data_IF_660528488850
#
_entry.id   IF_660528488850
#
_cell.length_a   1.000
_cell.length_b   1.000
_cell.length_c   1.000
_cell.angle_alpha   90.00
_cell.angle_beta   90.00
_cell.angle_gamma   90.00
#
_symmetry.space_group_name_H-M   'P 1'
#
loop_
_entity.id
_entity.type
_entity.pdbx_description
1 polymer ?
#
# COMPACT_ATOMS: atom_id res chain seq x y z
N UNK A 1 -6.41 13.96 7.48
CA UNK A 1 -6.63 13.37 8.27
C UNK A 1 -5.15 12.24 8.50
N UNK A 2 -4.99 12.43 9.99
CA UNK A 2 -4.33 10.58 9.54
C UNK A 2 -4.57 9.53 10.09
N UNK A 3 -4.98 8.61 8.87
CA UNK A 3 -5.32 7.15 8.70
C UNK A 3 -4.41 6.35 9.95
N UNK A 4 -5.40 5.83 10.73
CA UNK A 4 -4.13 5.09 11.58
C UNK A 4 -4.57 3.55 11.15
N UNK A 5 -3.34 2.50 11.23
CA UNK A 5 -3.09 1.62 10.16
C UNK A 5 -3.85 0.78 10.61
N UNK A 6 -4.42 0.98 11.50
CA UNK A 6 -5.79 -0.35 11.89
C UNK A 6 -7.13 0.03 11.92
N UNK A 7 -7.16 1.34 10.99
CA UNK A 7 -8.19 1.37 10.07
C UNK A 7 -8.63 0.80 8.44
N UNK A 8 -6.85 0.70 8.12
CA UNK A 8 -6.93 0.07 7.26
C UNK A 8 -6.59 -1.15 7.08
N UNK A 9 -6.89 -1.99 8.09
CA UNK A 9 -7.55 -3.14 8.36
C UNK A 9 -8.77 -3.82 8.71
N UNK A 10 -9.97 -2.50 8.08
CA UNK A 10 -11.25 -2.88 8.42
C UNK A 10 -11.33 -2.62 6.79
N UNK A 11 -12.35 -3.76 6.51
CA UNK A 11 -13.16 -4.27 5.24
C UNK A 11 -13.45 -3.04 4.31
N UNK A 12 -13.14 -3.03 3.21
CA UNK A 12 -13.24 -1.81 2.47
C UNK A 12 -13.66 -2.10 1.06
N UNK A 13 -14.74 -1.86 0.50
CA UNK A 13 -15.09 -2.15 -0.46
C UNK A 13 -14.35 -1.45 -1.96
N UNK A 14 -13.75 -0.74 -1.74
CA UNK A 14 -12.56 0.06 -2.85
C UNK A 14 -11.38 -0.89 -2.69
N UNK A 15 -11.22 -2.21 -2.64
CA UNK A 15 -10.24 -2.37 -2.48
C UNK A 15 -10.53 -3.81 -3.06
N UNK A 16 -9.72 -5.16 -4.23
CA UNK A 16 -10.17 -6.18 -4.13
C UNK A 16 -8.75 -7.07 -3.33
N UNK A 17 -7.53 -6.35 -3.09
CA UNK A 17 -7.13 -6.78 -2.24
C UNK A 17 -6.79 -5.89 -1.25
N UNK A 18 -7.15 -6.42 0.32
CA UNK A 18 -6.54 -5.85 1.27
C UNK A 18 -6.18 -6.83 2.71
N UNK A 19 -4.41 -6.63 2.44
CA UNK A 19 -3.81 -8.51 2.76
C UNK A 19 -2.31 -7.19 3.88
N UNK A 20 -2.24 -7.91 5.37
CA UNK A 20 -1.60 -7.84 5.91
C UNK A 20 -0.16 -8.30 5.23
N UNK A 21 1.09 -7.33 5.47
CA UNK A 21 2.30 -7.30 4.88
C UNK A 21 3.20 -7.18 5.80
N UNK A 22 4.60 -7.73 5.85
CA UNK A 22 5.41 -7.86 6.46
C UNK A 22 6.69 -6.85 5.96
N UNK A 23 6.82 -5.66 6.20
CA UNK A 23 7.86 -4.80 5.44
C UNK A 23 9.16 -4.21 6.53
N UNK A 24 10.58 -5.09 6.74
CA UNK A 24 11.46 -5.30 7.28
C UNK A 24 10.93 -5.59 8.72
N UNK A 25 11.02 -4.71 9.96
CA UNK A 25 10.45 -4.97 11.32
C UNK A 25 9.18 -4.46 11.97
N UNK A 26 8.56 -4.38 10.59
CA UNK A 26 6.69 -3.55 10.69
C UNK A 26 5.85 -4.63 9.64
N UNK A 27 4.65 -4.25 10.58
CA UNK A 27 3.68 -4.99 9.90
C UNK A 27 2.94 -4.12 9.19
N UNK A 28 2.24 -3.92 8.54
CA UNK A 28 1.86 -2.96 7.54
C UNK A 28 0.53 -3.69 6.34
N UNK A 29 -0.13 -3.19 5.82
CA UNK A 29 -1.47 -3.58 4.95
C UNK A 29 -0.97 -3.15 3.40
N UNK A 30 -1.19 -3.91 2.82
CA UNK A 30 -1.20 -3.59 1.13
C UNK A 30 -2.59 -3.66 0.41
N UNK A 31 -2.89 -2.77 -0.40
CA UNK A 31 -4.33 -2.18 -0.60
C UNK A 31 -4.21 -2.13 -1.99
N UNK A 32 -4.65 -3.08 -2.99
CA UNK A 32 -4.95 -2.48 -4.40
C UNK A 32 -6.56 -2.06 -4.76
N UNK A 33 -6.17 -1.26 -5.45
CA UNK A 33 -7.82 -0.80 -5.71
C UNK A 33 -8.40 -1.70 -6.51
N UNK A 34 -9.61 -2.04 -6.61
CA UNK A 34 -10.76 -2.94 -7.23
C UNK A 34 -11.35 -2.27 -9.05
N UNK A 35 -10.28 -0.99 -9.13
CA UNK A 35 -10.55 -0.52 -10.84
C UNK A 35 -9.01 -0.52 -11.27
N UNK A 36 -8.24 -1.09 -10.33
CA UNK A 36 -6.90 -1.74 -11.02
C UNK A 36 -5.93 -0.16 -11.26
N UNK A 37 -6.05 0.69 -10.55
CA UNK A 37 -5.74 1.85 -10.73
C UNK A 37 -4.18 2.60 -10.02
N UNK A 38 -4.53 1.27 -8.60
CA UNK A 38 -3.20 2.07 -7.68
C UNK A 38 -3.47 0.79 -7.13
N UNK A 39 -1.99 1.19 -6.24
CA UNK A 39 -1.30 -0.23 -5.29
C UNK A 39 -0.50 0.29 -4.15
N UNK A 40 -1.02 0.74 -2.88
CA UNK A 40 -0.74 1.00 -1.57
C UNK A 40 0.06 0.28 -1.01
N UNK A 41 1.07 0.46 -0.17
CA UNK A 41 1.61 -0.16 1.41
C UNK A 41 1.62 0.52 2.03
N UNK A 42 1.53 0.60 3.20
CA UNK A 42 1.48 1.25 4.39
C UNK A 42 2.06 0.69 6.03
N UNK A 43 2.53 1.38 6.48
CA UNK A 43 3.22 1.05 7.74
C UNK A 43 3.31 1.79 8.61
N UNK A 44 3.23 1.52 9.61
CA UNK A 44 3.45 2.69 11.14
C UNK A 44 4.38 3.37 10.75
N UNK A 45 4.59 4.12 11.18
CA UNK A 45 5.79 5.30 11.88
C UNK A 45 5.54 6.08 13.11
N UNK A 46 6.54 6.68 13.68
CA UNK A 46 6.27 7.29 15.35
C UNK A 46 5.28 7.65 15.54
N UNK A 47 4.86 9.04 14.36
CA UNK A 47 3.25 9.80 14.73
C UNK A 47 2.47 9.92 13.96
N UNK A 48 2.45 8.59 12.61
CA UNK A 48 1.83 8.63 11.46
C UNK A 48 1.93 7.39 10.38
N UNK A 49 0.99 7.03 9.72
CA UNK A 49 1.71 6.24 8.69
C UNK A 49 2.34 6.56 7.55
N UNK A 50 2.92 6.00 7.14
CA UNK A 50 4.37 6.13 5.85
C UNK A 50 3.83 5.02 4.63
N UNK A 51 3.38 5.77 3.54
CA UNK A 51 2.51 4.83 2.46
C UNK A 51 3.65 5.09 1.29
N UNK A 52 3.06 4.62 0.41
CA UNK A 52 4.29 4.15 -0.94
C UNK A 52 2.98 3.62 -1.49
N UNK A 53 2.32 4.77 -2.63
CA UNK A 53 1.29 4.62 -3.47
C UNK A 53 2.05 4.41 -5.32
N UNK A 54 1.17 3.48 -5.87
CA UNK A 54 2.12 3.60 -7.22
C UNK A 54 0.46 3.24 -7.97
N UNK A 55 0.56 4.19 -8.84
CA UNK A 55 -0.64 4.23 -9.66
C UNK A 55 -0.38 4.12 -11.06
N UNK A 56 -0.84 4.00 -11.83
CA UNK A 56 -0.94 3.16 -13.25
C UNK A 56 -1.60 4.72 -14.19
N UNK A 57 -0.84 4.26 -15.06
CA UNK A 57 -1.38 5.13 -16.34
C UNK A 57 -2.49 4.51 -16.94
N UNK A 58 -3.49 5.11 -17.77
CA UNK A 58 -4.59 4.61 -17.89
C UNK A 58 -4.54 3.14 -19.19
N UNK A 59 -2.95 3.03 -20.03
CA UNK A 59 -2.83 1.55 -20.64
C UNK A 59 -2.63 0.73 -20.42
N UNK A 60 -1.64 0.78 -19.01
CA UNK A 60 -1.59 -0.15 -17.65
C UNK A 60 -2.83 -0.68 -17.04
N UNK A 61 -3.51 0.16 -16.88
CA UNK A 61 -4.51 0.35 -15.86
C UNK A 61 -5.81 -0.90 -17.01
N UNK A 62 -5.67 -0.40 -17.94
CA UNK A 62 -6.78 -1.62 -18.83
C UNK A 62 -5.91 -3.25 -19.02
N UNK A 63 -4.84 -3.24 -18.75
CA UNK A 63 -4.07 -4.29 -19.35
C UNK A 63 -3.95 -4.86 -17.68
N UNK A 64 -4.74 -4.28 -16.53
CA UNK A 64 -4.98 -4.65 -15.27
C UNK A 64 -3.08 -5.54 -14.97
N UNK A 65 -2.87 -4.56 -15.10
CA UNK A 65 -0.85 -4.76 -14.63
C UNK A 65 -0.89 -4.29 -12.67
N UNK A 66 -0.45 -6.02 -12.59
CA UNK A 66 -0.73 -5.60 -10.74
C UNK A 66 1.09 -4.57 -10.57
N UNK A 67 0.51 -3.66 -9.96
CA UNK A 67 1.87 -2.75 -9.35
C UNK A 67 1.78 -3.17 -7.91
N UNK A 68 1.61 -3.38 -7.08
CA UNK A 68 2.09 -4.28 -5.78
C UNK A 68 3.23 -4.48 -5.52
N UNK A 69 3.53 -5.61 -6.50
CA UNK A 69 5.41 -5.98 -6.15
C UNK A 69 6.34 -4.64 -6.15
N UNK A 70 5.92 -3.53 -7.42
CA UNK A 70 6.58 -2.17 -7.21
C UNK A 70 6.22 -1.52 -6.19
N UNK A 71 5.56 -1.52 -5.65
CA UNK A 71 4.59 -0.15 -4.14
C UNK A 71 5.73 -1.14 -2.98
N UNK A 72 5.82 -2.35 -2.96
CA UNK A 72 6.28 -3.54 -1.81
C UNK A 72 7.94 -3.63 -2.07
N UNK A 73 8.48 -2.89 -3.35
CA UNK A 73 9.62 -3.18 -3.33
C UNK A 73 9.89 -1.76 -3.02
N UNK A 74 9.46 -0.81 -3.28
CA UNK A 74 9.86 0.87 -2.77
C UNK A 74 10.15 0.43 -1.41
N UNK A 75 8.84 0.43 -0.58
CA UNK A 75 8.46 0.36 0.55
C UNK A 75 9.62 -0.06 1.70
N UNK A 76 10.18 -1.42 1.23
CA UNK A 76 10.97 -2.40 1.44
C UNK A 76 12.41 -1.26 1.44
N UNK A 77 12.38 -0.36 0.25
CA UNK A 77 13.67 0.30 0.18
C UNK A 77 13.73 1.76 1.22
N UNK A 78 12.63 2.14 1.74
CA UNK A 78 12.59 3.54 2.27
C UNK A 78 12.05 3.29 3.78
N UNK A 79 12.07 1.84 4.11
CA UNK A 79 11.85 1.43 5.19
C UNK A 79 12.68 1.52 6.45
N UNK A 80 13.81 1.58 6.20
CA UNK A 80 14.94 1.93 7.32
C UNK A 80 15.04 3.29 7.61
N UNK A 81 14.60 3.88 6.67
CA UNK A 81 14.42 5.53 6.39
C UNK A 81 13.27 6.20 7.36
N UNK A 82 12.24 5.77 7.83
CA UNK A 82 11.05 5.79 8.10
C UNK A 82 11.40 5.83 9.85
N UNK A 83 10.86 7.11 10.42
CA UNK A 83 11.19 7.22 11.54
C UNK A 83 9.96 6.36 12.40
#
# INVERSE_FOLDING_TARGET
>A
MDTSISQLGQPNSRFDRQEPVQVGLRTGWLLHDKNWIGCSVAIPSQQATATVQVDLNLDLTRQHYDQCPLALQIMKQIEPKIP
#
